data_IF_007797882892
#
_entry.id   IF_007797882892
#
_cell.length_a   1.000
_cell.length_b   1.000
_cell.length_c   1.000
_cell.angle_alpha   90.00
_cell.angle_beta   90.00
_cell.angle_gamma   90.00
#
_symmetry.space_group_name_H-M   'P 1'
#
loop_
_entity.id
_entity.type
_entity.pdbx_description
1 polymer ?
#
# COMPACT_ATOMS: atom_id res chain seq x y z
N UNK A 1 1.19 -5.76 37.20
CA UNK A 1 1.43 -5.58 36.03
C UNK A 1 1.62 -6.88 35.72
N UNK A 2 1.50 -7.76 35.02
CA UNK A 2 2.54 -9.36 35.25
C UNK A 2 3.80 -9.40 34.14
N UNK A 3 4.36 -9.83 34.81
CA UNK A 3 5.50 -9.82 34.56
C UNK A 3 6.06 -10.89 33.11
N UNK A 4 6.33 -10.68 32.43
CA UNK A 4 6.69 -11.26 30.84
C UNK A 4 7.95 -12.27 31.35
N UNK A 5 7.84 -13.13 30.62
CA UNK A 5 9.25 -14.26 31.22
C UNK A 5 9.95 -14.38 30.06
N UNK A 6 11.09 -13.70 30.37
CA UNK A 6 12.39 -13.85 29.43
C UNK A 6 13.16 -14.86 28.95
N UNK A 7 12.95 -16.13 29.35
CA UNK A 7 13.33 -17.09 28.55
C UNK A 7 12.21 -17.62 27.61
N UNK A 8 10.95 -17.13 27.70
CA UNK A 8 9.95 -17.29 26.46
C UNK A 8 10.06 -16.25 25.60
N UNK A 9 10.44 -14.97 25.96
CA UNK A 9 10.76 -13.80 24.70
C UNK A 9 11.58 -14.29 24.06
N UNK A 10 12.93 -14.63 24.77
CA UNK A 10 14.39 -14.88 23.81
C UNK A 10 14.35 -16.27 22.41
N UNK A 11 12.53 -17.15 22.53
CA UNK A 11 12.52 -17.56 21.55
C UNK A 11 11.96 -17.54 20.84
N UNK A 12 11.56 -16.10 20.72
CA UNK A 12 10.56 -15.57 19.60
C UNK A 12 11.47 -14.86 18.58
N UNK A 13 11.01 -15.10 17.36
CA UNK A 13 11.80 -14.24 16.04
C UNK A 13 10.97 -12.67 16.09
N UNK A 14 12.46 -11.69 15.92
CA UNK A 14 11.59 -10.30 15.18
C UNK A 14 11.02 -10.39 14.11
N UNK A 15 10.10 -9.37 13.95
CA UNK A 15 9.43 -9.14 12.59
C UNK A 15 10.77 -8.89 11.69
N UNK A 16 11.76 -8.33 11.89
CA UNK A 16 13.35 -8.19 11.00
C UNK A 16 13.83 -9.50 10.15
N UNK A 17 13.62 -10.56 11.50
CA UNK A 17 14.21 -12.02 11.08
C UNK A 17 12.78 -12.84 10.62
N UNK A 18 11.97 -12.94 10.42
CA UNK A 18 11.07 -13.35 10.23
C UNK A 18 10.90 -12.69 8.24
N UNK A 19 11.11 -11.34 8.20
CA UNK A 19 11.40 -10.85 7.51
C UNK A 19 12.22 -11.32 6.32
N UNK A 20 13.93 -11.20 7.02
CA UNK A 20 15.08 -11.17 6.36
C UNK A 20 14.91 -13.10 6.02
N UNK A 21 14.37 -13.93 6.65
CA UNK A 21 14.48 -15.49 6.16
C UNK A 21 13.23 -15.52 5.46
N UNK A 22 12.34 -14.85 4.86
CA UNK A 22 11.21 -15.09 3.66
C UNK A 22 11.41 -14.14 2.75
N UNK A 23 12.01 -12.96 3.04
CA UNK A 23 11.69 -12.07 1.38
C UNK A 23 13.45 -11.63 1.61
N UNK A 24 14.76 -11.93 2.06
CA UNK A 24 15.63 -11.70 1.95
C UNK A 24 16.45 -10.12 3.24
N UNK A 25 17.53 -10.13 3.21
CA UNK A 25 18.27 -8.98 4.04
C UNK A 25 17.64 -7.88 3.36
N UNK A 26 17.86 -6.66 3.75
CA UNK A 26 17.70 -5.36 3.40
C UNK A 26 18.87 -5.49 2.52
N UNK A 27 17.92 -4.45 1.10
CA UNK A 27 18.80 -3.84 -0.02
C UNK A 27 18.94 -5.35 -1.07
N UNK A 28 18.19 -6.92 -0.37
CA UNK A 28 18.14 -7.41 -1.40
C UNK A 28 17.36 -7.94 -2.29
N UNK A 29 17.37 -8.06 -4.00
CA UNK A 29 16.43 -7.83 -4.64
C UNK A 29 15.21 -8.91 -4.59
N UNK A 30 15.09 -9.11 -3.80
CA UNK A 30 14.09 -9.93 -2.76
C UNK A 30 13.32 -9.31 -2.23
N UNK A 31 14.08 -8.55 -1.51
CA UNK A 31 13.28 -7.07 -0.24
C UNK A 31 12.55 -5.95 -1.05
N UNK A 32 13.66 -5.92 -2.26
CA UNK A 32 12.98 -5.04 -3.02
C UNK A 32 11.95 -5.05 -3.68
N UNK A 33 11.81 -6.41 -4.11
CA UNK A 33 10.92 -6.45 -4.94
C UNK A 33 9.24 -7.06 -4.07
N UNK A 34 9.62 -7.84 -2.79
CA UNK A 34 8.76 -7.53 -1.97
C UNK A 34 8.05 -5.94 -1.55
N UNK A 35 8.89 -5.35 -0.83
CA UNK A 35 9.03 -3.62 -0.61
C UNK A 35 7.84 -3.16 -1.86
N UNK A 36 8.62 -3.33 -3.31
CA UNK A 36 8.02 -2.25 -4.58
C UNK A 36 6.23 -2.76 -4.07
N UNK A 37 5.93 -3.79 -4.06
CA UNK A 37 4.47 -4.92 -3.64
C UNK A 37 3.87 -4.27 -2.71
N UNK A 38 4.57 -4.29 -1.57
CA UNK A 38 3.80 -3.66 -0.22
C UNK A 38 3.57 -1.58 -0.36
N UNK A 39 4.30 -1.09 -1.36
CA UNK A 39 4.02 0.00 -1.50
C UNK A 39 3.06 0.00 -2.28
N UNK A 40 2.98 -0.41 -3.46
CA UNK A 40 1.60 -0.71 -4.17
C UNK A 40 0.51 -1.17 -3.63
N UNK A 41 0.80 -1.79 -2.80
CA UNK A 41 -0.95 -2.19 -2.23
C UNK A 41 -1.14 -1.07 -1.04
N UNK A 42 -0.02 -0.43 -0.31
CA UNK A 42 -0.49 0.39 0.41
C UNK A 42 -0.97 1.74 -0.51
N UNK A 43 -0.65 2.32 -1.32
CA UNK A 43 -1.16 3.59 -2.07
C UNK A 43 -2.73 3.31 -2.43
N UNK A 44 -2.67 1.32 -2.84
CA UNK A 44 -3.78 1.57 -3.33
C UNK A 44 -5.18 1.29 -2.65
N UNK A 45 -4.59 0.82 -1.08
CA UNK A 45 -5.63 1.41 0.17
C UNK A 45 -5.64 2.64 0.45
N UNK A 46 -4.71 3.47 0.57
CA UNK A 46 -4.87 4.90 0.65
C UNK A 46 -6.17 5.65 0.13
N UNK A 47 -6.16 5.28 -1.29
CA UNK A 47 -6.93 5.78 -2.57
C UNK A 47 -8.59 5.21 -2.12
N UNK A 48 -8.11 3.97 -2.15
CA UNK A 48 -9.64 3.79 -1.49
C UNK A 48 -9.72 4.18 -0.22
N UNK A 49 -9.47 4.37 0.69
CA UNK A 49 -9.63 5.06 2.14
C UNK A 49 -10.22 6.32 2.25
N UNK A 50 -9.48 7.00 1.35
CA UNK A 50 -9.85 8.38 0.68
C UNK A 50 -10.95 8.30 0.16
N UNK A 51 -11.15 7.62 -0.95
CA UNK A 51 -12.52 7.15 -2.00
C UNK A 51 -13.96 7.25 -0.58
N UNK A 52 -13.68 6.30 0.45
CA UNK A 52 -14.84 5.98 1.34
C UNK A 52 -14.84 7.03 2.56
N UNK A 53 -13.58 7.53 2.61
CA UNK A 53 -14.20 9.07 3.99
C UNK A 53 -14.89 9.99 2.90
N UNK A 54 -14.87 9.99 1.54
CA UNK A 54 -15.83 10.70 0.85
C UNK A 54 -16.98 10.33 0.46
N UNK A 55 -17.68 9.07 0.86
CA UNK A 55 -18.62 8.38 0.60
C UNK A 55 -18.97 8.10 -1.22
N UNK A 56 -17.95 7.71 -1.67
CA UNK A 56 -17.59 8.25 -3.36
C UNK A 56 -17.75 6.62 -3.37
N UNK A 57 -18.76 5.98 -4.62
CA UNK A 57 -18.88 4.54 -5.11
C UNK A 57 -17.44 4.69 -5.75
N UNK A 58 -17.06 3.37 -6.08
CA UNK A 58 -16.20 3.11 -6.98
C UNK A 58 -17.00 3.39 -8.55
N UNK A 59 -17.55 3.40 -9.07
CA UNK A 59 -18.55 4.47 -10.08
C UNK A 59 -18.43 5.88 -10.39
N UNK A 60 -18.60 5.98 -9.65
CA UNK A 60 -18.69 7.84 -9.14
C UNK A 60 -17.15 8.24 -9.13
N UNK A 61 -15.84 7.58 -8.44
CA UNK A 61 -14.75 7.55 -8.61
C UNK A 61 -14.20 7.70 -10.04
N UNK A 62 -14.77 6.71 -10.95
CA UNK A 62 -14.38 6.26 -12.07
C UNK A 62 -14.47 6.85 -12.77
N UNK A 63 -15.73 7.89 -12.87
CA UNK A 63 -16.68 8.62 -13.81
C UNK A 63 -15.32 9.92 -13.79
N UNK A 64 -15.25 10.38 -12.53
CA UNK A 64 -14.35 11.72 -12.18
C UNK A 64 -13.11 11.94 -12.82
N UNK A 65 -12.57 10.42 -13.24
CA UNK A 65 -11.37 10.67 -14.03
C UNK A 65 -11.44 9.64 -15.11
N UNK A 66 -12.94 9.42 -15.88
CA UNK A 66 -13.42 9.25 -17.34
C UNK A 66 -12.95 7.61 -17.47
N UNK A 67 -12.78 7.02 -16.29
CA UNK A 67 -12.54 5.11 -16.53
C UNK A 67 -13.45 4.52 -16.06
N UNK A 68 -13.32 3.44 -16.65
CA UNK A 68 -14.47 2.11 -16.27
C UNK A 68 -13.94 1.88 -14.88
N UNK A 69 -15.54 1.43 -13.91
CA UNK A 69 -15.51 0.67 -12.67
C UNK A 69 -14.45 -0.39 -12.22
N UNK A 70 -14.41 -0.90 -13.63
CA UNK A 70 -13.62 -2.38 -12.93
C UNK A 70 -12.17 -2.00 -12.96
N UNK A 71 -11.99 -0.41 -13.31
CA UNK A 71 -10.63 0.00 -13.60
C UNK A 71 -10.20 0.35 -11.91
N UNK A 72 -10.88 1.12 -11.29
CA UNK A 72 -11.43 1.40 -9.76
C UNK A 72 -10.86 -0.18 -9.05
N UNK A 73 -12.09 -0.79 -9.33
CA UNK A 73 -12.08 -2.62 -8.53
C UNK A 73 -10.97 -2.95 -8.60
N UNK A 74 -9.73 -3.24 -10.41
CA UNK A 74 -8.72 -3.86 -10.17
C UNK A 74 -7.87 -3.28 -8.98
N UNK A 75 -7.22 -1.86 -9.43
CA UNK A 75 -6.50 -0.84 -8.32
C UNK A 75 -7.07 -1.16 -7.00
N UNK A 76 -8.07 -1.08 -6.61
CA UNK A 76 -8.68 -1.19 -5.30
C UNK A 76 -8.07 -2.93 -4.76
N UNK A 77 -8.23 -3.48 -5.41
CA UNK A 77 -7.90 -5.28 -4.82
C UNK A 77 -6.37 -5.05 -5.39
N UNK A 78 -5.48 -4.27 -5.61
CA UNK A 78 -3.81 -4.19 -5.54
C UNK A 78 -3.57 -5.96 -6.39
N UNK A 79 -4.32 -5.55 -7.46
CA UNK A 79 -4.00 -7.25 -8.20
C UNK A 79 -3.33 -6.57 -10.18
N UNK A 80 -2.98 -4.81 -9.90
CA UNK A 80 -2.02 -4.36 -10.71
C UNK A 80 -1.47 -3.47 -10.07
N UNK A 81 -0.31 -3.83 -11.11
CA UNK A 81 1.13 -2.56 -10.92
C UNK A 81 0.44 -0.95 -11.22
N UNK A 82 -0.01 -0.24 -10.30
CA UNK A 82 -0.27 1.17 -10.66
C UNK A 82 0.76 2.37 -11.62
N UNK A 83 0.45 2.26 -13.03
CA UNK A 83 1.12 3.14 -13.03
C UNK A 83 0.97 4.87 -12.44
N UNK A 84 2.27 5.32 -12.63
CA UNK A 84 2.28 6.29 -11.52
C UNK A 84 0.93 7.83 -12.24
N UNK A 85 1.43 8.12 -13.36
CA UNK A 85 0.00 8.55 -14.20
C UNK A 85 -1.62 8.33 -13.26
N UNK A 86 -1.63 7.15 -13.56
CA UNK A 86 -2.88 6.87 -12.63
C UNK A 86 -3.03 6.95 -11.47
N UNK A 87 -2.08 6.85 -10.58
CA UNK A 87 -2.09 7.32 -9.34
C UNK A 87 -2.70 8.61 -8.88
N UNK A 88 -1.59 9.81 -9.54
CA UNK A 88 -1.95 11.11 -9.69
C UNK A 88 -3.38 11.92 -10.30
N UNK A 89 -3.96 10.74 -11.21
CA UNK A 89 -5.13 11.00 -11.35
C UNK A 89 -5.97 11.32 -10.22
N UNK A 90 -6.01 9.97 -9.48
CA UNK A 90 -7.39 9.65 -8.93
C UNK A 90 -6.86 10.36 -7.43
N UNK A 91 -5.63 10.71 -7.23
CA UNK A 91 -5.76 11.19 -5.85
C UNK A 91 -6.00 13.05 -6.01
N UNK A 92 -5.05 13.66 -7.51
CA UNK A 92 -5.83 14.69 -7.96
C UNK A 92 -7.10 14.74 -7.90
N UNK A 93 -8.17 13.67 -8.03
CA UNK A 93 -9.62 13.59 -8.52
C UNK A 93 -10.10 13.47 -7.00
N UNK A 94 -9.38 13.16 -5.70
CA UNK A 94 -9.54 12.88 -4.67
C UNK A 94 -9.40 14.03 -3.65
N UNK A 95 -8.47 14.78 -4.31
CA UNK A 95 -8.49 16.23 -3.99
C UNK A 95 -6.86 16.34 -2.70
N UNK A 96 -6.25 14.98 -3.50
CA UNK A 96 -5.21 14.66 -2.25
C UNK A 96 -3.86 15.20 -2.83
N UNK A 97 -3.12 16.21 -2.43
CA UNK A 97 -1.89 16.73 -3.16
C UNK A 97 -0.63 15.71 -2.78
N UNK A 98 -0.04 15.15 -4.26
CA UNK A 98 1.12 15.11 -4.27
C UNK A 98 2.54 15.92 -4.26
N UNK A 99 3.57 15.73 -3.74
CA UNK A 99 4.81 16.61 -3.17
C UNK A 99 5.94 15.40 -3.25
N UNK A 100 6.69 16.15 -4.26
CA UNK A 100 7.95 15.33 -4.05
C UNK A 100 9.00 16.29 -2.80
N UNK A 101 9.18 15.35 -2.06
CA UNK A 101 10.14 15.88 -0.48
C UNK A 101 11.76 15.22 -0.87
N UNK A 102 12.43 16.26 -1.35
CA UNK A 102 14.06 16.18 -1.37
C UNK A 102 14.64 16.33 -0.13
N UNK A 103 15.21 15.08 0.66
CA UNK A 103 15.91 14.40 1.60
C UNK A 103 17.20 14.72 1.49
#
# INVERSE_FOLDING_TARGET
MKKLDAEKLAQLHTSSEHFNEKYGPIDSPERKAFEARANAFYYAELLKTQRKMQKLTQQQLAEMIGKKREYISQIERGNSDMQLSTFLQIANALGLKFAMVVG
#
